data_IF_970890201794
#
_entry.id   IF_970890201794
#
_cell.length_a   1.000
_cell.length_b   1.000
_cell.length_c   1.000
_cell.angle_alpha   90.00
_cell.angle_beta   90.00
_cell.angle_gamma   90.00
#
_symmetry.space_group_name_H-M   'P 1'
#
loop_
_entity.id
_entity.type
_entity.pdbx_description
1 polymer ?
#
# COMPACT_ATOMS: atom_id res chain seq x y z
N UNK A 1 -16.90 -9.47 -9.64
CA UNK A 1 -16.91 -9.38 -11.22
C UNK A 1 -15.72 -10.02 -11.29
N UNK A 2 -14.70 -9.93 -9.95
CA UNK A 2 -13.16 -9.59 -9.66
C UNK A 2 -12.60 -11.13 -9.95
N UNK A 3 -13.20 -12.42 -10.51
CA UNK A 3 -12.37 -13.89 -10.66
C UNK A 3 -12.40 -14.05 -12.10
N UNK A 4 -12.63 -12.88 -12.83
CA UNK A 4 -12.50 -13.07 -14.49
C UNK A 4 -10.97 -12.58 -14.35
N UNK A 5 -10.15 -12.30 -13.42
CA UNK A 5 -8.75 -11.65 -13.62
C UNK A 5 -8.06 -13.42 -13.21
N UNK A 6 -8.60 -14.15 -12.64
CA UNK A 6 -7.97 -14.91 -12.28
C UNK A 6 -8.92 -16.25 -11.94
N UNK A 7 -9.21 -16.86 -12.91
CA UNK A 7 -10.30 -18.36 -13.08
C UNK A 7 -9.36 -19.13 -12.58
N UNK A 8 -8.45 -19.19 -12.78
CA UNK A 8 -7.43 -20.39 -12.03
C UNK A 8 -7.19 -20.71 -10.38
N UNK A 9 -7.95 -19.67 -9.61
CA UNK A 9 -7.49 -19.72 -8.59
C UNK A 9 -9.09 -19.52 -7.98
N UNK A 10 -10.38 -20.02 -8.67
CA UNK A 10 -11.52 -19.65 -8.00
C UNK A 10 -12.24 -20.97 -7.44
N UNK A 11 -11.19 -21.84 -7.53
CA UNK A 11 -11.78 -23.29 -6.85
C UNK A 11 -10.43 -24.03 -5.62
N UNK A 12 -9.84 -22.79 -5.85
CA UNK A 12 -8.46 -22.87 -5.12
C UNK A 12 -8.51 -22.72 -3.68
N UNK A 13 -8.54 -23.52 -2.23
CA UNK A 13 -9.21 -23.48 -1.17
C UNK A 13 -7.20 -23.35 -0.23
N UNK A 14 -6.82 -22.11 0.17
CA UNK A 14 -5.80 -21.62 0.29
C UNK A 14 -5.28 -22.85 1.74
N UNK A 15 -4.06 -23.29 2.07
CA UNK A 15 -3.96 -24.06 3.05
C UNK A 15 -3.07 -22.91 4.45
N UNK A 16 -4.10 -22.13 5.05
CA UNK A 16 -3.61 -21.33 6.11
C UNK A 16 -4.68 -20.89 7.46
N UNK A 17 -4.49 -21.04 8.67
CA UNK A 17 -4.91 -20.67 9.41
C UNK A 17 -6.52 -19.84 9.17
N UNK A 18 -7.47 -19.80 9.91
CA UNK A 18 -8.90 -18.98 9.84
C UNK A 18 -7.91 -17.55 10.22
N UNK A 19 -8.57 -16.69 9.09
CA UNK A 19 -7.73 -15.31 9.90
C UNK A 19 -6.42 -15.03 9.45
N UNK A 20 -5.83 -15.58 8.87
CA UNK A 20 -4.59 -15.59 8.81
C UNK A 20 -4.71 -14.17 7.46
N UNK A 21 -3.78 -13.45 7.24
CA UNK A 21 -3.73 -12.92 6.31
C UNK A 21 -2.20 -12.10 5.37
N UNK A 22 -2.36 -12.41 4.11
CA UNK A 22 -1.38 -12.43 3.18
C UNK A 22 0.03 -11.32 3.45
N UNK A 23 0.05 -10.30 4.31
CA UNK A 23 0.71 -9.22 4.55
C UNK A 23 1.78 -9.69 5.93
N UNK A 24 1.39 -10.79 6.20
CA UNK A 24 2.42 -11.80 7.34
C UNK A 24 3.34 -12.89 6.74
N UNK A 25 2.99 -13.33 5.34
CA UNK A 25 4.01 -13.54 4.53
C UNK A 25 5.46 -12.59 4.22
N UNK A 26 5.91 -13.98 3.75
CA UNK A 26 8.06 -13.27 3.74
C UNK A 26 7.50 -12.17 2.42
N UNK A 27 8.22 -10.96 2.48
CA UNK A 27 7.77 -9.75 1.31
C UNK A 27 8.21 -10.43 0.37
N UNK A 28 9.53 -10.89 0.14
CA UNK A 28 10.11 -11.47 -1.34
C UNK A 28 9.08 -12.58 -1.71
N UNK A 29 8.74 -13.30 -0.99
CA UNK A 29 7.72 -14.42 -1.86
C UNK A 29 6.50 -13.64 -2.61
N UNK A 30 5.81 -12.91 -1.27
CA UNK A 30 5.00 -11.79 -1.80
C UNK A 30 5.06 -11.26 -2.97
N UNK A 31 5.73 -10.17 -3.12
CA UNK A 31 6.41 -9.68 -4.34
C UNK A 31 6.46 -10.33 -5.66
N UNK A 32 6.94 -11.66 -5.42
CA UNK A 32 7.06 -12.74 -6.28
C UNK A 32 6.01 -13.08 -7.02
N UNK A 33 4.56 -13.59 -6.24
CA UNK A 33 3.52 -14.11 -6.40
C UNK A 33 2.78 -13.09 -7.30
N UNK A 34 2.39 -12.00 -6.11
CA UNK A 34 1.81 -10.88 -6.96
C UNK A 34 2.57 -10.28 -8.30
N UNK A 35 3.88 -10.53 -8.24
CA UNK A 35 4.01 -10.27 -9.62
C UNK A 35 3.87 -11.50 -10.56
N UNK A 36 3.42 -12.58 -10.31
CA UNK A 36 3.12 -13.41 -11.35
C UNK A 36 1.16 -13.41 -11.74
N UNK A 37 0.80 -13.14 -10.62
CA UNK A 37 -0.84 -12.30 -11.08
C UNK A 37 -0.54 -11.60 -11.94
N UNK A 38 0.08 -9.78 -11.42
CA UNK A 38 0.06 -8.71 -12.54
C UNK A 38 0.72 -9.47 -13.78
N UNK A 39 1.90 -10.50 -14.29
CA UNK A 39 2.17 -10.71 -15.40
C UNK A 39 0.92 -11.37 -16.35
N UNK A 40 0.30 -12.53 -15.52
CA UNK A 40 -0.86 -13.08 -15.98
C UNK A 40 -1.64 -11.87 -16.74
N UNK A 41 -2.62 -11.15 -15.82
CA UNK A 41 -3.30 -10.06 -16.15
C UNK A 41 -2.55 -8.96 -17.54
N UNK A 42 -1.27 -8.59 -17.17
CA UNK A 42 -0.38 -7.86 -18.31
C UNK A 42 -0.30 -8.61 -19.55
N UNK A 43 -0.01 -9.66 -19.39
CA UNK A 43 0.02 -10.58 -20.68
C UNK A 43 -0.61 -10.48 -21.61
N UNK A 44 -1.73 -10.17 -21.50
CA UNK A 44 -2.65 -9.94 -22.24
C UNK A 44 -3.64 -9.15 -22.71
N UNK A 45 -2.77 -7.84 -22.55
CA UNK A 45 -2.55 -6.33 -23.13
C UNK A 45 -2.30 -6.62 -24.57
N UNK A 46 -3.12 -6.00 -25.62
CA UNK A 46 -2.59 -5.41 -26.97
C UNK A 46 -2.35 -3.95 -27.14
N UNK A 47 -1.39 -4.37 -27.71
CA UNK A 47 -0.91 -2.98 -28.40
C UNK A 47 -2.09 -1.42 -28.59
N UNK A 48 -3.08 -2.38 -29.61
CA UNK A 48 -4.03 -1.99 -30.45
C UNK A 48 -5.54 -1.21 -28.84
N UNK A 49 -5.06 -2.05 -27.89
CA UNK A 49 -6.07 -0.98 -27.07
C UNK A 49 -5.11 0.10 -26.12
N UNK A 50 -4.21 0.69 -26.56
CA UNK A 50 -3.81 1.80 -26.03
C UNK A 50 -4.09 3.07 -27.54
N UNK A 51 -4.09 2.93 -28.16
CA UNK A 51 -4.68 3.80 -29.41
C UNK A 51 -6.03 4.77 -28.72
N UNK A 52 -6.39 5.92 -29.48
CA UNK A 52 -7.18 6.78 -28.95
C UNK A 52 -7.79 6.61 -27.79
N UNK A 53 -6.99 6.57 -26.57
CA UNK A 53 -7.32 6.62 -24.85
C UNK A 53 -8.49 5.79 -24.76
N UNK A 54 -8.75 4.37 -25.83
CA UNK A 54 -9.69 3.81 -25.43
C UNK A 54 -10.51 3.25 -24.17
N UNK A 55 -9.53 3.28 -22.88
CA UNK A 55 -9.76 2.86 -21.66
C UNK A 55 -10.14 3.58 -20.96
N UNK A 56 -10.02 5.16 -21.51
CA UNK A 56 -10.64 6.42 -20.82
C UNK A 56 -12.44 6.56 -21.43
N UNK A 57 -12.74 5.89 -22.10
CA UNK A 57 -14.09 6.18 -23.21
C UNK A 57 -15.09 5.64 -22.34
N UNK A 58 -15.62 5.87 -21.21
CA UNK A 58 -16.56 5.03 -20.64
C UNK A 58 -17.88 3.95 -20.64
N UNK A 59 -18.31 4.45 -22.16
CA UNK A 59 -19.74 3.86 -22.67
C UNK A 59 -18.84 2.56 -23.95
N UNK A 60 -17.33 2.48 -23.87
CA UNK A 60 -16.46 1.38 -24.73
C UNK A 60 -15.35 1.04 -24.10
N UNK A 61 -14.87 0.86 -23.14
CA UNK A 61 -13.47 0.82 -22.34
C UNK A 61 -13.41 -0.53 -22.49
N UNK A 62 -14.94 -0.86 -22.20
CA UNK A 62 -14.92 -2.70 -22.05
C UNK A 62 -14.69 -3.61 -23.43
N UNK A 63 -14.89 -2.76 -24.41
CA UNK A 63 -15.06 -3.20 -25.94
C UNK A 63 -13.24 -3.01 -26.28
N UNK A 64 -13.26 -1.80 -26.54
CA UNK A 64 -12.04 -1.39 -27.10
C UNK A 64 -10.94 -1.68 -26.20
N UNK A 65 -10.81 -1.42 -24.43
CA UNK A 65 -9.29 -1.73 -24.26
C UNK A 65 -9.78 -2.41 -22.77
N UNK A 66 -10.76 -3.94 -23.20
CA UNK A 66 -10.71 -4.58 -21.87
C UNK A 66 -9.81 -4.81 -21.04
N UNK A 67 -8.55 -5.75 -21.64
CA UNK A 67 -7.09 -5.82 -20.59
C UNK A 67 -6.52 -4.90 -19.28
N UNK A 68 -6.18 -3.59 -20.75
CA UNK A 68 -5.73 -2.09 -20.10
C UNK A 68 -7.21 -2.03 -18.51
N UNK A 69 -8.12 -2.23 -18.56
CA UNK A 69 -9.15 -1.73 -17.68
C UNK A 69 -9.03 -3.08 -16.73
N UNK A 70 -8.97 -4.10 -16.97
CA UNK A 70 -8.39 -5.20 -15.78
C UNK A 70 -6.96 -4.92 -15.48
N UNK A 71 -6.23 -4.57 -16.18
CA UNK A 71 -4.82 -4.05 -15.44
C UNK A 71 -5.48 -2.86 -14.69
N UNK A 72 -5.99 -2.02 -14.55
CA UNK A 72 -5.88 -1.02 -14.05
C UNK A 72 -6.86 -1.59 -12.76
N UNK A 73 -8.04 -1.69 -12.79
CA UNK A 73 -8.47 -2.52 -11.94
C UNK A 73 -7.76 -3.66 -10.58
N UNK A 74 -6.75 -4.29 -11.54
CA UNK A 74 -5.86 -4.78 -10.43
C UNK A 74 -5.14 -3.86 -10.01
N UNK A 75 -4.13 -3.11 -10.00
CA UNK A 75 -4.00 -1.61 -10.06
C UNK A 75 -4.66 -1.29 -8.47
N UNK A 76 -5.56 -0.89 -8.85
CA UNK A 76 -6.90 -0.32 -8.00
C UNK A 76 -7.13 -1.15 -6.65
N UNK A 77 -6.85 -2.82 -6.69
CA UNK A 77 -7.81 -3.56 -5.96
C UNK A 77 -5.96 -3.49 -4.79
N UNK A 78 -4.91 -3.76 -5.56
CA UNK A 78 -3.44 -3.30 -4.52
C UNK A 78 -3.31 -2.27 -3.87
N UNK A 79 -3.75 -1.02 -4.58
CA UNK A 79 -4.00 0.40 -3.74
C UNK A 79 -4.88 -0.23 -2.47
N UNK A 80 -6.33 -0.42 -2.50
CA UNK A 80 -7.22 -0.57 -1.73
C UNK A 80 -6.48 -1.65 -0.64
N UNK A 81 -6.07 -2.92 -1.16
CA UNK A 81 -5.45 -4.19 -0.26
C UNK A 81 -4.65 -3.17 0.80
N UNK A 82 -3.69 -2.63 0.26
CA UNK A 82 -2.22 -2.01 0.93
C UNK A 82 -3.43 -1.00 2.31
N UNK A 83 -4.22 -0.26 1.75
CA UNK A 83 -5.10 1.01 2.81
C UNK A 83 -6.14 0.17 3.61
N UNK A 84 -6.76 -0.98 3.45
CA UNK A 84 -7.26 -1.54 4.12
C UNK A 84 -6.74 -2.13 5.21
N UNK A 85 -5.82 -3.25 4.99
CA UNK A 85 -4.99 -3.98 5.69
C UNK A 85 -4.50 -3.11 6.72
N UNK A 86 -4.03 -1.45 6.57
CA UNK A 86 -3.45 -1.01 7.69
C UNK A 86 -4.41 -0.32 7.89
N UNK A 87 -5.87 -0.23 7.95
CA UNK A 87 -6.74 0.61 8.25
C UNK A 87 -7.54 -0.26 9.30
N UNK A 88 -7.39 -1.80 8.64
CA UNK A 88 -7.94 -2.69 9.79
C UNK A 88 -7.41 -3.59 11.01
N UNK A 89 -6.00 -2.63 10.82
CA UNK A 89 -5.33 -3.50 12.12
C UNK A 89 -5.16 -2.40 13.51
N UNK A 90 -5.97 -2.62 14.28
CA UNK A 90 -6.09 -1.67 15.49
C UNK A 90 -5.11 -1.56 16.53
N UNK A 91 -4.02 -2.37 16.33
CA UNK A 91 -2.68 -2.40 17.13
C UNK A 91 -1.82 -1.44 16.48
N UNK A 92 -1.33 -0.57 17.27
CA UNK A 92 -0.27 0.27 16.40
C UNK A 92 0.71 -0.31 16.02
N UNK A 93 1.53 -0.64 16.88
CA UNK A 93 2.92 -1.86 16.85
C UNK A 93 2.84 -2.36 15.67
N UNK A 94 1.58 -3.54 15.39
CA UNK A 94 1.56 -4.31 14.39
C UNK A 94 1.49 -3.50 12.99
N UNK A 95 0.71 -2.21 13.08
CA UNK A 95 0.21 -1.70 12.04
C UNK A 95 1.15 -1.31 11.30
N UNK A 96 2.31 -0.27 12.76
CA UNK A 96 4.01 -0.60 11.43
C UNK A 96 4.76 -1.08 10.79
N UNK A 97 4.49 -3.11 11.87
CA UNK A 97 5.26 -3.25 11.13
C UNK A 97 4.49 -4.06 9.77
N UNK A 98 3.41 -3.84 9.30
CA UNK A 98 2.62 -3.88 8.49
C UNK A 98 2.98 -2.71 7.02
N UNK A 99 2.93 -1.66 7.65
CA UNK A 99 3.53 -0.75 6.77
C UNK A 99 5.04 -0.85 6.32
N UNK A 100 5.61 -1.01 7.16
CA UNK A 100 7.45 -1.39 6.76
C UNK A 100 7.33 -2.63 5.62
N UNK A 101 6.43 -3.99 6.03
CA UNK A 101 6.34 -4.49 4.97
C UNK A 101 5.81 -4.65 3.88
N UNK A 102 4.82 -3.55 3.76
CA UNK A 102 4.61 -3.19 2.52
C UNK A 102 5.39 -2.32 1.68
N UNK A 103 6.37 -1.43 2.50
CA UNK A 103 7.91 -0.69 1.90
C UNK A 103 8.31 -2.02 1.12
N UNK A 104 8.63 -3.06 2.18
CA UNK A 104 9.62 -4.22 2.18
C UNK A 104 8.73 -4.56 0.47
N UNK A 105 7.84 -5.17 0.35
CA UNK A 105 7.07 -5.60 -1.16
C UNK A 105 7.44 -4.53 -2.04
N UNK A 106 7.43 -3.27 -1.94
CA UNK A 106 7.59 -2.87 -3.37
C UNK A 106 9.00 -2.54 -3.52
N UNK A 107 9.72 -2.33 -2.64
CA UNK A 107 11.21 -2.17 -2.87
C UNK A 107 11.89 -3.92 -3.55
N UNK A 108 11.10 -5.07 -2.95
CA UNK A 108 11.39 -6.24 -4.14
C UNK A 108 10.42 -6.22 -5.60
N UNK A 109 9.50 -5.77 -5.38
CA UNK A 109 8.72 -5.36 -6.68
C UNK A 109 10.07 -4.50 -7.43
N UNK A 110 10.42 -3.41 -7.13
CA UNK A 110 11.08 -2.66 -7.74
C UNK A 110 12.16 -3.55 -8.51
N UNK A 111 13.26 -4.39 -7.51
CA UNK A 111 14.14 -5.04 -7.95
C UNK A 111 14.01 -6.15 -9.10
N UNK A 112 12.71 -6.64 -8.92
CA UNK A 112 12.16 -7.56 -9.80
C UNK A 112 11.50 -6.93 -11.25
N UNK A 113 11.42 -5.84 -11.01
CA UNK A 113 11.03 -4.81 -11.99
C UNK A 113 9.35 -4.84 -12.37
N UNK A 114 8.58 -5.25 -11.06
CA UNK A 114 7.53 -4.82 -11.17
C UNK A 114 7.18 -3.46 -10.71
N UNK A 115 7.38 -2.26 -11.88
CA UNK A 115 6.90 -0.86 -11.30
C UNK A 115 5.63 -0.88 -11.13
N UNK A 116 4.75 -1.43 -11.83
CA UNK A 116 2.81 -0.97 -11.52
C UNK A 116 3.02 -1.47 -9.80
N UNK A 117 3.24 -2.74 -9.45
CA UNK A 117 2.85 -2.75 -8.10
C UNK A 117 3.72 -1.85 -7.24
N UNK A 118 4.83 -1.77 -7.39
CA UNK A 118 5.54 -0.50 -6.88
C UNK A 118 4.98 0.50 -6.68
N UNK A 119 4.11 1.10 -8.28
CA UNK A 119 3.52 2.47 -7.61
C UNK A 119 2.13 2.70 -7.01
N UNK A 120 1.78 1.29 -7.37
CA UNK A 120 0.16 0.78 -6.19
C UNK A 120 0.99 1.25 -4.85
N UNK A 121 1.62 0.34 -4.06
CA UNK A 121 1.69 0.11 -2.79
C UNK A 121 2.26 1.93 -2.69
N UNK A 122 2.72 2.54 -3.43
CA UNK A 122 3.51 4.15 -2.69
C UNK A 122 2.52 4.77 -2.68
N UNK A 123 1.37 4.49 -4.04
CA UNK A 123 0.57 5.87 -4.16
C UNK A 123 -0.62 5.57 -2.70
N UNK A 124 -0.88 3.99 -2.21
CA UNK A 124 -1.51 3.91 -1.65
C UNK A 124 -1.23 4.31 0.17
N UNK A 125 0.09 4.27 0.14
CA UNK A 125 1.09 4.94 1.20
C UNK A 125 1.12 6.08 1.56
N UNK A 126 0.83 7.33 0.17
CA UNK A 126 1.21 8.45 -0.05
C UNK A 126 -0.55 9.32 0.34
N UNK A 127 -1.55 8.51 -0.02
CA UNK A 127 -2.67 8.94 -0.25
C UNK A 127 -3.25 9.30 1.40
N UNK A 128 -4.03 10.49 1.66
CA UNK A 128 -4.36 11.20 2.60
C UNK A 128 -4.87 10.36 3.97
N UNK A 129 -5.38 9.05 3.54
CA UNK A 129 -6.12 8.17 4.33
C UNK A 129 -5.54 7.28 5.18
N UNK A 130 -4.37 7.27 4.39
CA UNK A 130 -2.61 6.70 5.28
C UNK A 130 -1.64 7.48 5.65
N UNK A 131 -1.55 8.68 4.51
CA UNK A 131 -0.21 9.76 5.19
C UNK A 131 -1.00 10.44 6.31
N UNK A 132 -1.87 10.81 6.84
CA UNK A 132 -2.06 11.46 8.28
C UNK A 132 -2.56 10.13 9.23
N UNK A 133 -2.26 9.25 9.52
CA UNK A 133 -2.59 8.39 10.51
C UNK A 133 -0.86 8.78 11.02
N UNK A 134 -0.90 8.43 12.70
CA UNK A 134 0.36 8.51 13.69
C UNK A 134 0.73 7.47 13.14
N UNK A 135 2.32 7.54 13.25
CA UNK A 135 3.22 6.81 13.19
C UNK A 135 4.11 6.18 13.86
N UNK A 136 3.60 7.60 15.24
CA UNK A 136 4.76 7.12 16.25
C UNK A 136 5.48 6.17 17.22
N UNK A 137 5.08 5.22 16.59
CA UNK A 137 5.52 3.51 17.18
C UNK A 137 7.16 3.10 15.69
N UNK A 138 6.87 4.01 14.84
CA UNK A 138 8.17 3.78 14.22
C UNK A 138 9.26 4.19 15.00
N UNK A 139 10.54 3.53 15.01
CA UNK A 139 12.01 4.24 15.41
C UNK A 139 12.50 4.52 14.47
N UNK A 140 13.46 6.04 14.60
CA UNK A 140 13.94 6.82 13.71
C UNK A 140 14.80 6.22 12.62
N UNK A 141 15.13 5.56 12.28
CA UNK A 141 15.46 4.30 11.23
C UNK A 141 14.09 4.11 10.58
N UNK A 142 13.09 3.59 11.06
CA UNK A 142 11.76 3.03 10.12
C UNK A 142 11.28 4.58 10.18
N UNK A 143 11.23 5.56 10.56
CA UNK A 143 10.57 6.42 10.06
C UNK A 143 10.91 7.38 8.95
N UNK A 144 12.75 7.08 8.80
CA UNK A 144 13.23 8.03 7.87
C UNK A 144 13.03 7.16 6.63
N UNK A 145 12.84 5.23 6.98
CA UNK A 145 12.92 4.61 5.70
C UNK A 145 11.14 4.53 5.05
N UNK A 146 10.64 4.88 6.06
CA UNK A 146 9.11 5.41 5.46
C UNK A 146 8.97 7.13 4.80
N UNK A 147 9.99 8.13 5.04
CA UNK A 147 9.86 9.72 4.54
C UNK A 147 10.38 8.93 3.38
N UNK A 148 11.79 8.42 2.86
CA UNK A 148 13.03 8.14 2.12
C UNK A 148 11.39 7.32 0.41
N UNK A 149 10.81 6.60 1.04
CA UNK A 149 9.65 5.77 0.59
C UNK A 149 8.19 6.47 0.29
N UNK A 150 8.03 7.48 0.90
CA UNK A 150 7.15 8.29 0.56
C UNK A 150 7.48 9.80 -0.42
N UNK A 151 8.90 9.74 -0.28
CA UNK A 151 9.31 10.75 -1.35
C UNK A 151 9.49 10.47 -2.53
N UNK A 152 10.06 8.81 -2.59
CA UNK A 152 10.45 8.35 -3.68
C UNK A 152 9.84 8.35 -5.15
N UNK A 153 8.90 9.19 -5.20
CA UNK A 153 8.20 9.87 -6.40
C UNK A 153 8.47 11.01 -6.34
N UNK A 154 8.41 11.99 -5.32
CA UNK A 154 8.56 13.68 -5.02
C UNK A 154 9.84 13.84 -5.57
N UNK A 155 10.70 13.51 -5.69
CA UNK A 155 11.98 13.73 -6.40
C UNK A 155 11.24 13.72 -8.15
N UNK A 156 10.62 14.17 -8.89
CA UNK A 156 10.13 14.27 -9.92
C UNK A 156 10.57 15.15 -10.89
N UNK A 157 11.77 14.93 -10.91
CA UNK A 157 12.19 14.84 -12.38
C UNK A 157 11.96 13.26 -13.28
N UNK A 158 10.72 13.53 -13.27
CA UNK A 158 9.92 12.93 -14.33
C UNK A 158 10.93 11.53 -14.90
N UNK A 159 12.26 12.16 -14.86
CA UNK A 159 12.63 10.93 -16.13
C UNK A 159 13.61 9.96 -14.92
N UNK A 160 13.93 9.90 -13.96
CA UNK A 160 14.70 9.02 -13.53
C UNK A 160 13.62 7.54 -13.24
N UNK A 161 12.39 7.74 -12.70
CA UNK A 161 12.04 6.28 -12.96
C UNK A 161 11.54 6.24 -13.99
N UNK A 162 10.96 7.00 -14.94
CA UNK A 162 10.99 6.61 -16.27
C UNK A 162 12.22 5.89 -17.41
N UNK A 163 13.26 6.64 -16.85
CA UNK A 163 14.46 6.16 -17.30
C UNK A 163 14.73 4.67 -16.84
N UNK A 164 14.06 4.26 -15.44
CA UNK A 164 14.34 3.21 -14.74
C UNK A 164 13.30 2.13 -15.81
N UNK A 165 12.30 2.16 -15.87
CA UNK A 165 11.60 1.67 -16.65
C UNK A 165 11.90 1.85 -17.81
N UNK A 166 11.97 2.23 -18.88
CA UNK A 166 12.20 2.33 -19.79
C UNK A 166 13.82 1.76 -20.65
N UNK A 167 14.61 1.76 -19.50
CA UNK A 167 15.78 1.03 -19.62
C UNK A 167 15.95 -0.17 -19.10
N UNK A 168 14.28 -0.59 -18.44
CA UNK A 168 14.28 -2.00 -18.01
C UNK A 168 14.95 -3.14 -18.54
N UNK A 169 15.55 -4.28 -18.51
CA UNK A 169 15.68 -5.02 -19.48
C UNK A 169 14.15 -6.66 -19.18
N UNK A 170 13.77 -7.13 -19.79
CA UNK A 170 12.89 -8.10 -19.71
C UNK A 170 13.35 -8.69 -18.96
N UNK A 171 12.20 -9.54 -18.26
CA UNK A 171 10.82 -9.48 -18.25
C UNK A 171 10.78 -8.31 -17.13
N UNK A 172 9.79 -7.14 -17.51
CA UNK A 172 9.00 -6.24 -16.67
C UNK A 172 8.05 -5.93 -16.86
N UNK A 173 7.29 -5.36 -15.75
CA UNK A 173 5.42 -4.90 -15.79
C UNK A 173 6.08 -3.46 -15.41
N UNK A 174 5.38 -2.55 -16.51
CA UNK A 174 5.46 -1.14 -16.45
C UNK A 174 4.46 -0.05 -15.48
N UNK A 175 4.92 0.45 -14.67
CA UNK A 175 3.67 1.39 -14.40
C UNK A 175 2.88 1.76 -15.43
N UNK A 176 1.89 1.38 -15.94
CA UNK A 176 0.88 1.74 -17.19
C UNK A 176 0.65 3.36 -17.61
N UNK A 177 0.11 3.96 -16.39
CA UNK A 177 0.17 5.62 -15.89
C UNK A 177 0.70 6.22 -17.00
N UNK A 178 2.18 5.73 -16.45
CA UNK A 178 3.23 6.44 -17.59
C UNK A 178 3.47 5.92 -19.03
N UNK A 179 3.69 4.37 -18.92
CA UNK A 179 4.01 3.86 -20.44
C UNK A 179 2.33 4.55 -21.35
N UNK A 180 1.32 4.55 -20.78
CA UNK A 180 -0.34 5.37 -21.56
C UNK A 180 0.40 6.89 -22.00
N UNK A 181 0.91 7.20 -20.97
CA UNK A 181 1.41 9.19 -21.18
C UNK A 181 1.98 9.09 -22.52
N UNK A 182 2.95 8.13 -22.78
CA UNK A 182 3.86 8.21 -23.87
C UNK A 182 3.34 8.30 -25.07
N UNK A 183 2.34 7.34 -25.16
CA UNK A 183 1.26 6.73 -26.54
C UNK A 183 0.37 8.26 -26.72
N UNK A 184 0.03 8.77 -25.65
CA UNK A 184 -0.79 10.10 -26.19
C UNK A 184 -0.02 11.09 -26.19
N UNK A 185 1.48 11.39 -25.72
CA UNK A 185 2.03 12.49 -26.48
C UNK A 185 2.26 12.40 -27.71
N UNK A 186 2.52 10.65 -28.24
CA UNK A 186 2.56 10.93 -29.89
C UNK A 186 1.24 11.24 -30.52
N UNK A 187 0.03 10.71 -30.11
CA UNK A 187 -1.43 10.94 -30.76
C UNK A 187 -1.47 12.43 -30.40
N UNK A 188 -1.15 13.19 -30.00
CA UNK A 188 -1.75 14.59 -29.58
C UNK A 188 -0.85 15.11 -30.17
N UNK A 189 0.78 15.32 -30.44
CA UNK A 189 1.58 15.98 -31.27
C UNK A 189 2.09 15.91 -32.57
N UNK A 190 1.47 14.74 -33.26
CA UNK A 190 1.46 14.74 -34.71
C UNK A 190 -0.42 14.66 -35.17
N UNK A 191 -0.41 15.04 -36.66
CA UNK A 191 -1.33 14.42 -37.41
C UNK A 191 -1.60 13.38 -37.93
N UNK A 192 -2.72 12.28 -37.95
CA UNK A 192 -2.85 11.61 -38.72
C UNK A 192 -2.99 11.22 -40.01
N UNK A 193 -3.25 12.38 -40.64
CA UNK A 193 -3.20 13.00 -41.85
C UNK A 193 -2.34 14.26 -42.39
N UNK A 194 -1.51 14.62 -43.05
CA UNK A 194 -0.73 15.40 -43.53
C UNK A 194 -1.45 16.48 -44.13
N UNK A 195 -1.31 17.85 -44.17
CA UNK A 195 -1.99 18.97 -44.91
C UNK A 195 -2.07 18.55 -47.24
N UNK A 196 -1.39 17.21 -47.50
CA UNK A 196 -1.48 16.88 -48.62
C UNK A 196 -2.24 15.89 -48.75
N UNK A 197 -2.78 15.74 -47.83
CA UNK A 197 -3.70 14.63 -47.53
C UNK A 197 -3.34 12.70 -47.78
N UNK A 198 -1.60 12.86 -47.35
CA UNK A 198 -0.94 11.43 -47.17
C UNK A 198 -1.18 11.43 -45.94
N UNK A 199 -0.87 9.95 -45.58
CA UNK A 199 -0.67 9.17 -44.37
C UNK A 199 0.56 9.97 -43.61
N UNK A 200 0.49 10.01 -42.54
CA UNK A 200 1.72 10.47 -41.77
C UNK A 200 2.15 9.35 -41.26
N UNK A 201 3.23 8.83 -41.66
CA UNK A 201 3.99 7.48 -41.76
C UNK A 201 4.76 7.89 -40.43
N UNK A 202 5.46 9.06 -39.80
CA UNK A 202 6.24 8.94 -39.00
C UNK A 202 5.69 8.96 -38.07
N UNK A 203 4.51 8.91 -37.53
CA UNK A 203 3.14 8.97 -36.34
C UNK A 203 3.37 7.48 -36.24
N UNK A 204 2.94 7.22 -37.37
CA UNK A 204 3.01 5.36 -36.78
C UNK A 204 3.94 4.38 -36.59
N UNK A 205 5.16 5.13 -37.24
CA UNK A 205 6.50 4.68 -36.92
C UNK A 205 6.40 4.63 -35.78
N UNK A 206 6.72 5.81 -34.70
CA UNK A 206 6.83 6.39 -33.15
C UNK A 206 5.81 5.24 -32.56
N UNK A 207 4.45 5.23 -32.95
CA UNK A 207 3.46 4.40 -32.86
C UNK A 207 3.93 2.99 -32.30
N UNK A 208 4.50 2.54 -34.04
CA UNK A 208 4.63 0.80 -33.89
C UNK A 208 6.26 0.86 -33.02
N UNK A 209 7.50 1.81 -32.69
CA UNK A 209 8.17 1.36 -31.84
C UNK A 209 7.72 1.34 -29.98
N UNK A 210 6.85 2.38 -29.97
CA UNK A 210 5.96 2.41 -28.83
C UNK A 210 5.58 0.82 -28.14
N UNK A 211 4.69 0.21 -29.15
CA UNK A 211 4.04 -0.87 -29.31
C UNK A 211 4.96 -2.01 -28.81
N UNK A 212 6.34 -2.13 -29.89
CA UNK A 212 7.13 -3.00 -29.59
C UNK A 212 7.83 -3.36 -28.35
N UNK A 213 8.47 -1.77 -27.85
CA UNK A 213 8.56 -1.48 -26.78
C UNK A 213 7.42 -2.11 -25.36
N UNK A 214 6.21 -1.87 -25.63
CA UNK A 214 5.45 -2.61 -25.02
C UNK A 214 5.57 -4.21 -24.96
N UNK A 215 5.47 -4.87 -26.05
CA UNK A 215 5.60 -6.09 -26.38
C UNK A 215 6.68 -6.87 -26.10
N UNK A 216 8.38 -6.17 -25.64
CA UNK A 216 9.16 -6.45 -25.45
C UNK A 216 9.07 -7.16 -23.88
N UNK A 217 8.57 -6.37 -23.13
CA UNK A 217 8.06 -6.74 -21.50
C UNK A 217 7.30 -7.79 -21.58
N UNK A 218 5.91 -7.86 -22.13
CA UNK A 218 5.28 -8.90 -22.14
C UNK A 218 5.49 -10.59 -22.59
N UNK A 219 6.18 -10.94 -23.24
CA UNK A 219 6.87 -11.82 -24.21
C UNK A 219 7.98 -12.54 -23.76
N UNK A 220 8.55 -12.21 -22.26
CA UNK A 220 9.50 -12.74 -21.58
C UNK A 220 8.08 -12.70 -20.17
N UNK A 221 8.41 -14.36 -19.46
CA UNK A 221 7.63 -14.65 -18.39
C UNK A 221 8.89 -14.12 -17.59
N UNK A 222 8.24 -13.95 -16.13
CA UNK A 222 9.22 -14.22 -14.92
C UNK A 222 9.50 -15.95 -14.67
N UNK A 223 10.45 -16.17 -14.41
CA UNK A 223 10.80 -17.56 -13.67
C UNK A 223 10.42 -17.99 -12.21
N UNK A 224 9.51 -17.52 -11.57
CA UNK A 224 9.33 -18.01 -10.09
C UNK A 224 8.43 -19.61 -10.09
N UNK A 225 9.23 -19.37 -8.62
CA UNK A 225 8.03 -20.95 -8.30
C UNK A 225 6.51 -20.38 -8.06
N UNK A 226 5.76 -20.98 -8.82
CA UNK A 226 4.28 -20.38 -8.59
C UNK A 226 3.81 -20.82 -7.21
N UNK A 227 3.45 -20.33 -6.07
CA UNK A 227 2.93 -20.68 -4.95
C UNK A 227 1.49 -20.43 -4.91
N UNK A 228 0.41 -21.43 -5.42
CA UNK A 228 -1.23 -21.28 -4.93
C UNK A 228 -1.69 -21.02 -4.07
N UNK A 229 -1.22 -21.41 -2.53
CA UNK A 229 -1.55 -21.14 -1.60
C UNK A 229 -1.63 -19.50 -1.43
N UNK A 230 -0.53 -18.77 -1.30
CA UNK A 230 -0.43 -17.86 -1.54
C UNK A 230 -1.14 -16.67 -2.39
N UNK A 231 -0.82 -17.01 -4.06
CA UNK A 231 -1.93 -16.86 -4.57
C UNK A 231 -3.48 -16.30 -4.41
N UNK A 232 -4.04 -17.75 -3.98
CA UNK A 232 -5.37 -17.75 -3.63
C UNK A 232 -5.88 -17.04 -2.08
N UNK A 233 -5.25 -17.14 -1.57
CA UNK A 233 -4.62 -16.26 -0.30
C UNK A 233 -5.41 -14.76 -0.39
N UNK A 234 -4.18 -14.49 -1.84
CA UNK A 234 -4.46 -12.81 -2.27
C UNK A 234 -5.68 -12.89 -2.79
N UNK A 235 -6.12 -13.55 -3.71
CA UNK A 235 -7.29 -13.91 -4.30
C UNK A 235 -8.61 -13.04 -3.69
N UNK A 236 -8.85 -14.27 -2.12
CA UNK A 236 -9.68 -13.85 -1.71
C UNK A 236 -9.62 -12.93 -0.81
N UNK A 237 -8.76 -12.50 -0.39
CA UNK A 237 -8.51 -10.92 0.17
C UNK A 237 -9.22 -10.14 -0.73
N UNK A 238 -7.99 -10.08 -2.08
CA UNK A 238 -8.60 -8.73 -3.27
C UNK A 238 -10.06 -9.15 -3.19
N UNK A 239 -10.79 -10.30 -3.12
CA UNK A 239 -12.45 -10.44 -3.78
C UNK A 239 -13.39 -9.51 -2.18
N UNK A 240 -12.57 -9.69 -1.34
CA UNK A 240 -13.42 -9.41 0.02
C UNK A 240 -13.07 -7.53 -0.42
N UNK A 241 -12.01 -6.95 -1.27
CA UNK A 241 -11.97 -5.70 -1.49
C UNK A 241 -13.33 -4.34 -2.44
N UNK A 242 -13.49 -5.74 -2.98
CA UNK A 242 -14.36 -5.09 -4.64
C UNK A 242 -15.78 -4.47 -4.33
N UNK A 243 -16.37 -4.38 -3.13
CA UNK A 243 -17.47 -3.89 -2.86
C UNK A 243 -16.64 -2.73 -1.70
N UNK A 244 -15.40 -2.44 -1.16
CA UNK A 244 -15.00 -1.59 -0.48
C UNK A 244 -15.09 -0.26 -1.27
N UNK A 245 -15.51 1.03 -1.13
CA UNK A 245 -15.55 2.00 -1.66
C UNK A 245 -14.72 3.31 -0.77
N UNK A 246 -14.11 3.91 -1.79
CA UNK A 246 -13.09 5.12 -1.52
C UNK A 246 -13.56 6.07 0.00
N UNK A 247 -15.18 6.18 0.13
CA UNK A 247 -15.86 6.67 1.45
C UNK A 247 -15.70 5.68 2.34
N UNK A 248 -15.68 4.20 1.90
CA UNK A 248 -15.53 3.25 3.52
C UNK A 248 -14.45 3.80 3.92
N UNK A 249 -13.18 3.71 3.40
CA UNK A 249 -11.64 3.54 3.73
C UNK A 249 -11.52 5.38 4.05
N UNK A 250 -11.68 6.00 3.19
CA UNK A 250 -12.20 7.40 4.30
C UNK A 250 -12.43 7.72 5.93
N UNK A 251 -13.85 7.23 6.17
CA UNK A 251 -14.39 6.27 7.31
C UNK A 251 -14.28 6.05 8.20
N UNK A 252 -13.12 5.13 7.28
CA UNK A 252 -12.49 3.76 8.87
C UNK A 252 -10.97 4.45 9.37
N UNK A 253 -10.24 5.29 8.35
CA UNK A 253 -9.26 6.09 8.60
C UNK A 253 -9.73 7.34 9.72
N UNK A 254 -10.90 8.45 9.17
CA UNK A 254 -11.58 9.44 10.40
C UNK A 254 -11.40 8.56 12.05
N UNK A 255 -12.50 7.49 12.28
CA UNK A 255 -12.65 6.61 13.07
C UNK A 255 -11.28 6.02 13.65
N UNK A 256 -10.20 5.77 12.86
CA UNK A 256 -8.98 5.21 13.75
C UNK A 256 -8.33 6.11 14.17
N UNK A 257 -7.73 7.72 13.06
CA UNK A 257 -7.72 8.52 14.12
C UNK A 257 -8.30 9.39 15.21
N UNK A 258 -9.77 9.22 15.44
CA UNK A 258 -10.32 9.53 16.72
C UNK A 258 -9.59 8.46 17.63
N UNK A 259 -9.88 7.38 17.46
CA UNK A 259 -9.82 6.06 18.38
C UNK A 259 -8.41 6.30 19.24
N UNK A 260 -7.14 6.84 17.84
CA UNK A 260 -5.85 6.81 18.19
C UNK A 260 -5.17 8.19 18.88
N UNK A 261 -6.41 9.47 19.09
CA UNK A 261 -6.77 11.09 19.64
C UNK A 261 -6.98 10.95 21.24
N UNK A 262 -7.93 9.73 21.36
CA UNK A 262 -8.83 9.67 22.45
C UNK A 262 -7.97 8.43 23.25
N UNK A 263 -7.05 8.03 22.76
CA UNK A 263 -6.59 6.75 23.95
C UNK A 263 -4.82 7.67 24.28
N UNK A 264 -4.73 8.66 23.17
CA UNK A 264 -3.28 9.47 23.64
C UNK A 264 -3.68 10.73 24.83
N UNK A 265 -5.28 10.85 24.26
CA UNK A 265 -5.72 11.99 25.54
C UNK A 265 -5.45 11.10 27.07
N UNK A 266 -6.83 9.98 26.97
CA UNK A 266 -6.48 9.15 28.49
C UNK A 266 -5.27 9.18 28.86
N UNK A 267 -3.99 8.60 28.13
CA UNK A 267 -3.06 8.46 28.36
C UNK A 267 -2.11 9.55 29.36
N UNK A 268 -2.17 11.02 28.48
CA UNK A 268 -1.69 12.10 28.68
C UNK A 268 -2.31 12.39 30.10
N UNK A 269 -4.01 12.54 30.44
CA UNK A 269 -4.32 12.61 31.49
C UNK A 269 -3.99 11.76 32.42
N UNK A 270 -4.00 10.85 32.33
CA UNK A 270 -3.68 9.71 33.99
C UNK A 270 -1.88 9.61 33.90
N UNK A 271 -1.45 10.11 33.30
CA UNK A 271 0.22 10.13 33.14
C UNK A 271 0.16 11.99 34.49
N UNK A 272 -0.12 12.92 33.76
CA UNK A 272 -0.94 14.12 34.14
C UNK A 272 -0.99 14.11 36.03
N UNK A 273 -1.90 13.11 35.88
CA UNK A 273 -2.72 12.83 37.37
C UNK A 273 -1.53 11.54 37.92
N UNK A 274 -0.82 11.33 37.86
CA UNK A 274 0.07 10.17 38.43
C UNK A 274 1.30 10.92 38.83
N UNK A 275 1.51 12.03 37.44
CA UNK A 275 2.72 13.02 38.20
C UNK A 275 2.58 14.07 39.24
N UNK A 276 0.89 14.49 39.33
CA UNK A 276 0.63 15.67 40.27
C UNK A 276 0.81 14.85 42.07
N UNK A 277 -0.24 13.45 41.85
CA UNK A 277 -0.15 12.58 43.18
C UNK A 277 1.57 12.61 43.72
N UNK A 278 2.37 12.14 42.51
CA UNK A 278 3.95 12.22 43.07
C UNK A 278 4.64 13.42 43.42
N UNK A 279 4.25 14.73 42.70
CA UNK A 279 4.62 15.85 43.49
C UNK A 279 3.82 16.00 44.80
N UNK A 280 2.55 16.08 44.93
CA UNK A 280 2.29 16.11 46.31
C UNK A 280 2.36 15.38 47.29
N UNK A 281 3.26 13.93 47.18
CA UNK A 281 3.69 13.75 48.14
C UNK A 281 4.78 13.75 48.55
N UNK A 282 5.79 14.24 47.41
CA UNK A 282 6.83 15.27 47.90
C UNK A 282 6.99 16.16 48.88
N UNK A 283 5.54 17.13 48.71
CA UNK A 283 5.18 18.29 49.33
C UNK A 283 5.02 17.44 50.48
N UNK A 284 4.42 17.10 50.92
CA UNK A 284 3.91 16.37 52.22
C UNK A 284 5.14 15.44 53.22
N UNK A 285 6.18 15.11 52.15
CA UNK A 285 7.10 14.76 52.53
C UNK A 285 7.50 15.46 53.55
N UNK A 286 8.30 16.44 52.85
CA UNK A 286 9.35 17.78 53.46
C UNK A 286 8.40 18.76 54.15
N UNK A 287 7.41 18.46 54.56
CA UNK A 287 6.19 19.19 55.42
C UNK A 287 6.15 18.46 56.99
N UNK A 288 6.62 17.24 57.23
CA UNK A 288 6.32 16.32 58.43
C UNK A 288 5.11 16.33 58.88
N UNK A 289 4.37 15.61 57.78
CA UNK A 289 3.02 15.47 57.94
C UNK A 289 2.85 13.82 57.73
N UNK A 290 3.51 13.54 58.49
CA UNK A 290 3.51 11.85 59.12
C UNK A 290 2.47 10.58 59.17
N UNK A 291 1.18 11.33 59.03
CA UNK A 291 0.16 10.38 58.96
C UNK A 291 -0.67 10.72 57.83
N UNK A 292 -0.65 11.55 57.26
CA UNK A 292 -0.74 12.04 55.46
C UNK A 292 -0.24 11.06 54.71
N UNK A 293 1.22 10.96 55.27
CA UNK A 293 2.29 9.86 53.86
C UNK A 293 2.21 8.69 54.09
N UNK A 294 1.42 8.08 55.50
CA UNK A 294 1.47 6.86 55.29
C UNK A 294 0.20 6.27 54.50
N UNK A 295 -1.11 6.72 55.08
CA UNK A 295 -2.55 6.97 53.91
C UNK A 295 -2.23 7.10 52.06
N UNK A 296 -1.72 8.30 52.12
CA UNK A 296 -1.25 8.45 50.25
C UNK A 296 0.09 7.54 49.85
N UNK A 297 0.83 7.15 50.91
CA UNK A 297 1.85 5.80 50.60
C UNK A 297 0.90 4.70 49.92
N UNK A 298 -0.17 4.08 50.82
CA UNK A 298 -1.15 2.94 50.54
C UNK A 298 -1.82 3.23 49.55
N UNK A 299 -2.81 4.39 49.51
CA UNK A 299 -3.33 5.24 47.93
C UNK A 299 -2.51 5.27 47.16
N UNK A 300 -1.06 5.48 46.79
CA UNK A 300 -0.23 5.72 46.02
C UNK A 300 0.15 4.88 45.77
N UNK A 301 0.67 3.47 46.81
CA UNK A 301 0.86 2.16 46.02
C UNK A 301 -0.27 1.16 45.78
N UNK A 302 -1.46 1.68 45.71
CA UNK A 302 -2.46 1.09 45.33
C UNK A 302 -2.58 2.08 43.84
N UNK A 303 -2.77 3.33 43.67
CA UNK A 303 -2.29 3.88 42.66
C UNK A 303 -1.08 3.57 41.70
N UNK A 304 0.32 3.31 42.08
CA UNK A 304 1.22 2.90 41.52
C UNK A 304 1.06 1.42 41.04
N UNK A 305 0.35 0.76 42.07
CA UNK A 305 0.34 -0.98 41.42
C UNK A 305 -1.00 -0.84 40.60
N UNK A 306 -1.75 0.05 40.50
CA UNK A 306 -2.94 0.08 39.25
C UNK A 306 -1.81 0.88 38.49
N UNK A 307 -0.76 1.61 38.52
CA UNK A 307 -0.05 2.20 37.35
C UNK A 307 0.54 1.32 36.92
N UNK A 308 1.36 0.23 37.21
CA UNK A 308 2.37 -0.74 37.68
C UNK A 308 1.57 -1.79 36.88
N UNK A 309 0.56 -2.27 36.99
CA UNK A 309 -0.42 -3.02 36.27
C UNK A 309 -1.04 -2.42 35.29
N UNK A 310 -1.57 -1.68 35.12
CA UNK A 310 -1.73 -0.92 34.06
C UNK A 310 -0.74 -0.89 32.75
N UNK A 311 0.63 -0.39 33.41
CA UNK A 311 1.90 -0.50 32.55
C UNK A 311 2.30 -1.85 32.45
N UNK A 312 2.09 -2.67 33.35
CA UNK A 312 2.08 -4.08 32.78
C UNK A 312 0.95 -4.57 31.92
N UNK A 313 -0.08 -4.80 32.37
CA UNK A 313 -0.80 -4.82 31.37
C UNK A 313 -0.98 -3.68 30.20
N UNK A 314 -0.27 -2.76 30.13
CA UNK A 314 0.15 -1.95 28.76
C UNK A 314 1.40 -3.06 27.71
N UNK A 315 2.43 -3.53 28.63
CA UNK A 315 3.47 -3.70 28.42
C UNK A 315 2.70 -5.05 27.83
N UNK A 316 2.68 -6.18 28.59
CA UNK A 316 1.67 -7.53 28.03
C UNK A 316 0.70 -7.20 27.07
N UNK A 317 0.07 -6.12 26.77
CA UNK A 317 -0.92 -6.03 25.51
C UNK A 317 0.42 -4.95 24.25
N UNK A 318 1.07 -4.53 24.56
CA UNK A 318 2.23 -4.09 24.19
C UNK A 318 3.12 -5.04 23.39
N UNK A 319 2.83 -6.49 23.72
CA UNK A 319 3.71 -7.93 23.90
C UNK A 319 3.27 -8.51 23.73
N UNK A 320 1.82 -8.55 23.46
CA UNK A 320 0.93 -9.95 23.16
C UNK A 320 0.09 -9.81 21.96
#
# INVERSE_FOLDING_TARGET
EFAHRFLYLEKYEPYFPRRFVAILLDAKELAQQITLMSCHVFSQIQPREFFQKAWKQESSKWIHAPNICKFIEQYNTEVRWVQYTLLTEHKATRRCRFLLRFIDIALHCQKIRNFNTLAAIHSALTMNVIANLPWNQLNRCETKKYEDFRNLFDNWKKTEFFDQQEKAPSPAIPYLALFCKQFFRIEELEEYILPDQSINYNKLLHLADRAERFRSYSRQKYSFHKKFDYQALLFKEWALLEKITDDNLYKMSKELRKKIKYFIFIFSRCFFCVFMLYKVSQVLYFRKVKWIFTHMQMFGCFFVSLFFSLSVLFFLCCRF
#
